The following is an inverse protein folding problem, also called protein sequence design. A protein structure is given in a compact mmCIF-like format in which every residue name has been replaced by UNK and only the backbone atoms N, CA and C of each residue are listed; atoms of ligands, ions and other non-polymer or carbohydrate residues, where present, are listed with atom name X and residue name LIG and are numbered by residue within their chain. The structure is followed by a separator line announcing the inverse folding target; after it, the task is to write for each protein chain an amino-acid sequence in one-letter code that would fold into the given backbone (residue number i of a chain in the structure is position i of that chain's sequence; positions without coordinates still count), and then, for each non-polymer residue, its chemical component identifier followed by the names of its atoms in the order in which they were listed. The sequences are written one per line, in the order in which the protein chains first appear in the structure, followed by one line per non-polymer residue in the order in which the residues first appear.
data_IF_935029323982
#
_entry.id   IF_935029323982
#
_cell.length_a   1.000
_cell.length_b   1.000
_cell.length_c   1.000
_cell.angle_alpha   90.00
_cell.angle_beta   90.00
_cell.angle_gamma   90.00
#
_symmetry.space_group_name_H-M   'P 1'
#
loop_
_entity.id
_entity.type
_entity.pdbx_description
1 polymer ?
#
# COMPACT_ATOMS: atom_id res chain seq x y z
N UNK A 1 54.24 -66.31 25.99
CA UNK A 1 53.50 -66.74 27.80
C UNK A 1 52.10 -66.10 27.74
N UNK A 2 51.17 -66.36 27.55
CA UNK A 2 50.25 -65.66 28.52
C UNK A 2 49.34 -64.04 28.41
N UNK A 3 48.38 -64.08 27.75
CA UNK A 3 47.10 -62.96 27.61
C UNK A 3 47.14 -62.41 28.85
N UNK A 4 46.68 -60.82 28.68
CA UNK A 4 45.28 -60.52 29.45
C UNK A 4 44.61 -59.26 28.20
N UNK A 5 43.44 -59.92 27.63
CA UNK A 5 42.67 -58.80 27.15
C UNK A 5 41.67 -58.03 28.61
N UNK A 6 41.48 -56.68 28.58
CA UNK A 6 40.01 -55.91 28.24
C UNK A 6 39.71 -54.93 27.71
N UNK A 7 39.03 -54.76 26.79
CA UNK A 7 38.10 -53.90 26.23
C UNK A 7 37.85 -52.87 27.03
N UNK A 8 37.55 -51.60 26.89
CA UNK A 8 36.94 -50.54 26.83
C UNK A 8 35.54 -50.10 25.96
N UNK A 9 34.34 -50.35 26.70
CA UNK A 9 32.77 -50.21 26.21
C UNK A 9 32.46 -48.57 26.47
N UNK A 10 31.62 -48.67 25.46
CA UNK A 10 31.34 -47.26 25.54
C UNK A 10 29.92 -47.31 26.33
N UNK A 11 29.85 -45.89 27.21
CA UNK A 11 28.33 -45.71 27.84
C UNK A 11 28.11 -44.24 28.24
N UNK A 12 26.98 -43.90 27.47
CA UNK A 12 26.26 -42.30 27.34
C UNK A 12 26.09 -41.91 29.01
N UNK A 13 26.38 -40.84 29.30
CA UNK A 13 25.39 -40.58 30.53
C UNK A 13 25.80 -38.66 31.56
N UNK A 14 24.60 -38.18 30.81
CA UNK A 14 24.55 -36.90 31.61
C UNK A 14 25.19 -36.18 32.30
N UNK A 15 25.00 -35.13 31.19
CA UNK A 15 25.29 -33.53 31.31
C UNK A 15 24.03 -32.68 31.25
N UNK A 16 23.87 -32.08 32.45
CA UNK A 16 22.61 -31.45 33.43
C UNK A 16 22.07 -30.57 32.86
N UNK A 17 21.23 -30.83 32.28
CA UNK A 17 19.91 -29.59 31.56
C UNK A 17 20.19 -28.08 32.17
N UNK A 18 21.32 -27.46 31.94
CA UNK A 18 21.09 -26.22 32.32
C UNK A 18 19.37 -25.08 31.31
N UNK A 19 19.24 -25.10 32.14
CA UNK A 19 17.55 -24.56 31.57
C UNK A 19 17.84 -23.02 31.48
N UNK A 20 18.38 -23.04 29.97
CA UNK A 20 18.35 -21.06 29.57
C UNK A 20 16.83 -20.92 29.63
N UNK A 21 16.66 -20.33 30.63
CA UNK A 21 15.24 -19.29 30.65
C UNK A 21 15.20 -18.60 29.76
N UNK A 22 14.60 -18.74 28.66
CA UNK A 22 14.21 -17.51 27.87
C UNK A 22 14.22 -16.92 28.34
N UNK A 23 14.72 -15.52 28.40
CA UNK A 23 14.75 -14.07 29.31
C UNK A 23 13.84 -13.52 27.61
N UNK A 24 12.08 -13.90 27.88
CA UNK A 24 11.34 -12.62 27.33
C UNK A 24 11.74 -11.55 27.08
N UNK A 25 12.24 -11.08 26.03
CA UNK A 25 12.70 -9.94 25.54
C UNK A 25 10.77 -9.44 24.98
N UNK A 26 9.84 -8.93 25.76
CA UNK A 26 10.33 -7.29 26.20
C UNK A 26 10.11 -6.48 25.08
N UNK A 27 8.34 -6.08 24.59
CA UNK A 27 7.91 -5.28 24.14
C UNK A 27 8.28 -4.41 22.88
N UNK A 28 8.34 -5.13 21.33
CA UNK A 28 8.88 -5.43 20.49
C UNK A 28 8.00 -3.88 19.64
N UNK A 29 8.72 -2.80 20.16
CA UNK A 29 8.00 -1.57 19.13
C UNK A 29 9.63 -0.99 18.59
N UNK A 30 10.89 -1.76 18.94
CA UNK A 30 11.90 -1.50 18.70
C UNK A 30 13.31 -2.68 17.92
N UNK A 31 12.21 -3.33 16.94
CA UNK A 31 13.19 -4.32 16.26
C UNK A 31 12.93 -4.57 14.62
N UNK A 32 11.50 -4.06 14.27
CA UNK A 32 11.38 -4.53 12.48
C UNK A 32 12.22 -3.28 11.67
N UNK A 33 12.61 -3.65 10.99
CA UNK A 33 13.05 -3.33 10.00
C UNK A 33 11.99 -1.85 8.97
N UNK A 34 12.20 -0.68 9.05
CA UNK A 34 11.46 0.28 8.36
C UNK A 34 10.55 -0.10 7.25
N UNK A 35 11.35 -0.96 6.20
CA UNK A 35 11.14 -1.71 4.95
C UNK A 35 9.98 -3.12 5.41
N UNK A 36 10.44 -3.35 6.51
CA UNK A 36 8.91 -4.37 7.07
C UNK A 36 7.64 -3.93 7.78
N UNK A 37 8.13 -2.75 8.26
CA UNK A 37 6.87 -1.61 9.06
C UNK A 37 6.02 -1.42 7.51
N UNK A 38 6.57 -0.71 6.49
CA UNK A 38 6.26 -0.48 5.01
C UNK A 38 5.16 -2.00 4.76
N UNK A 39 5.55 -2.80 4.70
CA UNK A 39 5.20 -4.23 3.87
C UNK A 39 3.74 -4.45 4.70
N UNK A 40 4.02 -4.46 6.20
CA UNK A 40 2.86 -4.67 7.27
C UNK A 40 1.63 -3.69 6.82
N UNK A 41 2.40 -2.45 6.75
CA UNK A 41 1.55 -1.22 6.50
C UNK A 41 0.54 -1.36 5.08
N UNK A 42 1.31 -1.99 4.05
CA UNK A 42 0.72 -2.40 2.69
C UNK A 42 -0.73 -3.33 2.82
N UNK A 43 -0.08 -4.11 3.42
CA UNK A 43 -0.71 -5.29 3.96
C UNK A 43 -2.45 -4.69 4.78
N UNK A 44 -2.25 -4.23 5.65
CA UNK A 44 -3.34 -3.73 6.02
C UNK A 44 -4.03 -2.99 5.52
N UNK A 45 -3.37 -2.03 4.41
CA UNK A 45 -4.42 -1.21 3.71
C UNK A 45 -4.22 -1.80 2.62
N UNK A 46 -4.13 -2.94 2.08
CA UNK A 46 -4.48 -3.57 0.90
C UNK A 46 -5.99 -4.38 1.26
N UNK A 47 -5.68 -5.19 2.11
CA UNK A 47 -7.14 -5.70 3.02
C UNK A 47 -8.75 -4.78 3.16
N UNK A 48 -7.79 -3.92 3.25
CA UNK A 48 -8.77 -3.17 4.26
C UNK A 48 -9.70 -2.30 3.02
N UNK A 49 -9.27 -1.64 1.83
CA UNK A 49 -9.14 -0.99 0.93
C UNK A 49 -10.51 -1.70 0.22
N UNK A 50 -11.14 -1.20 -0.21
CA UNK A 50 -12.77 -1.31 -0.77
C UNK A 50 -12.01 -1.89 -2.34
N UNK A 51 -11.44 -1.09 -2.98
CA UNK A 51 -11.02 -0.89 -4.14
C UNK A 51 -10.35 -2.22 -4.47
N UNK A 52 -8.96 -2.89 -3.64
CA UNK A 52 -8.25 -3.74 -3.40
C UNK A 52 -8.97 -5.01 -3.05
N UNK A 53 -9.88 -4.56 -2.43
CA UNK A 53 -11.00 -6.07 -2.67
C UNK A 53 -11.72 -6.47 -3.35
N UNK A 54 -12.73 -4.96 -4.35
CA UNK A 54 -12.69 -4.97 -5.54
C UNK A 54 -12.27 -5.86 -6.60
N UNK A 55 -11.07 -5.21 -6.96
CA UNK A 55 -9.72 -6.09 -7.79
C UNK A 55 -9.34 -7.15 -7.23
N UNK A 56 -9.62 -8.20 -6.45
CA UNK A 56 -9.17 -9.19 -5.68
C UNK A 56 -10.47 -10.10 -6.38
N UNK A 57 -11.31 -9.25 -6.02
CA UNK A 57 -12.90 -10.42 -6.30
C UNK A 57 -12.97 -10.51 -7.94
N UNK A 58 -12.72 -9.39 -8.60
CA UNK A 58 -12.88 -9.40 -10.21
C UNK A 58 -12.31 -10.24 -11.06
N UNK A 59 -10.92 -10.23 -10.64
CA UNK A 59 -9.99 -11.11 -10.82
C UNK A 59 -10.10 -12.79 -11.69
N UNK A 60 -9.84 -13.24 -12.00
CA UNK A 60 -9.19 -14.60 -12.64
C UNK A 60 -8.16 -15.28 -11.43
N UNK A 61 -8.89 -16.86 -10.95
CA UNK A 61 -8.17 -17.67 -9.96
C UNK A 61 -6.51 -17.65 -11.06
N UNK A 62 -5.36 -17.64 -10.29
CA UNK A 62 -3.81 -17.06 -10.74
C UNK A 62 -3.78 -16.13 -11.28
N UNK A 63 -4.08 -15.12 -11.11
CA UNK A 63 -3.91 -13.68 -11.85
C UNK A 63 -3.33 -12.97 -10.57
N UNK A 64 -2.60 -12.30 -10.79
CA UNK A 64 -1.44 -11.27 -9.82
C UNK A 64 -2.06 -10.56 -8.65
N UNK A 65 -3.42 -10.03 -9.04
CA UNK A 65 -4.06 -9.37 -7.67
C UNK A 65 -4.08 -10.45 -6.13
N UNK A 66 -4.57 -11.71 -7.11
CA UNK A 66 -4.73 -12.92 -5.83
C UNK A 66 -3.61 -13.39 -5.65
N UNK A 67 -2.22 -13.46 -6.10
CA UNK A 67 -0.96 -14.24 -5.41
C UNK A 67 0.06 -12.82 -4.46
N UNK A 68 -0.51 -13.44 -3.38
CA UNK A 68 0.36 -13.14 -2.45
C UNK A 68 1.72 -12.78 -2.55
N UNK A 69 2.43 -13.74 -2.79
CA UNK A 69 3.76 -13.54 -2.94
C UNK A 69 4.38 -12.78 -3.77
N UNK A 70 3.64 -12.61 -5.19
CA UNK A 70 3.65 -11.38 -6.24
C UNK A 70 3.22 -10.61 -6.04
N UNK A 71 2.56 -10.05 -4.93
CA UNK A 71 2.26 -8.57 -4.49
C UNK A 71 3.20 -8.43 -3.62
N UNK A 72 3.56 -8.97 -2.57
CA UNK A 72 4.45 -8.74 -1.81
C UNK A 72 6.15 -8.49 -2.32
N UNK A 73 6.34 -9.38 -3.17
CA UNK A 73 7.57 -9.35 -4.16
C UNK A 73 8.05 -7.83 -4.69
N UNK A 74 6.78 -7.40 -5.55
CA UNK A 74 6.35 -5.95 -5.97
C UNK A 74 6.32 -4.90 -5.25
N UNK A 75 5.69 -5.05 -3.85
CA UNK A 75 5.76 -4.10 -2.84
C UNK A 75 7.71 -3.68 -2.20
N UNK A 76 8.03 -4.76 -2.21
CA UNK A 76 9.30 -4.80 -1.70
C UNK A 76 10.69 -4.59 -1.97
N UNK A 77 10.42 -4.79 -4.12
CA UNK A 77 11.16 -3.75 -4.36
C UNK A 77 11.01 -2.30 -4.55
N UNK A 78 9.96 -2.23 -4.91
CA UNK A 78 8.93 -0.36 -4.99
C UNK A 78 10.04 0.23 -3.51
N UNK A 79 9.63 -0.17 -2.10
CA UNK A 79 9.85 0.14 -0.95
C UNK A 79 12.01 0.44 -0.92
N UNK A 80 12.23 -0.29 -1.60
CA UNK A 80 14.03 -0.22 -1.79
C UNK A 80 14.07 0.94 -2.00
N UNK A 81 13.51 1.37 -3.79
CA UNK A 81 14.11 2.02 -4.16
C UNK A 81 12.94 3.78 -4.38
N UNK A 82 11.89 3.55 -3.47
CA UNK A 82 11.08 4.71 -3.03
C UNK A 82 10.99 4.47 -1.47
N UNK A 83 11.90 5.33 -0.69
CA UNK A 83 11.54 5.47 1.11
C UNK A 83 10.53 6.93 1.31
N UNK A 84 10.22 6.95 1.92
CA UNK A 84 8.74 8.33 2.13
C UNK A 84 9.65 9.37 2.72
N UNK A 85 11.21 9.22 3.70
CA UNK A 85 12.22 10.29 3.61
C UNK A 85 12.80 11.11 2.40
N UNK A 86 13.62 10.40 1.64
CA UNK A 86 13.89 10.86 0.60
C UNK A 86 13.44 11.28 -0.57
N UNK A 87 12.26 10.09 -0.94
CA UNK A 87 11.74 10.10 -2.26
C UNK A 87 10.53 11.36 -2.27
N UNK A 88 9.56 11.11 -1.00
CA UNK A 88 8.06 11.67 -0.43
C UNK A 88 6.94 10.74 -1.03
N UNK A 89 7.54 9.67 -1.42
CA UNK A 89 6.67 8.14 -1.94
C UNK A 89 6.31 7.28 -0.50
N UNK A 90 4.78 7.51 -0.32
CA UNK A 90 4.51 6.20 0.27
C UNK A 90 4.40 5.18 -0.63
N UNK A 91 5.40 3.94 -0.55
CA UNK A 91 4.64 2.87 -1.33
C UNK A 91 3.64 1.92 -0.78
N UNK A 92 3.03 2.08 0.05
CA UNK A 92 2.09 1.23 1.18
C UNK A 92 0.86 2.42 0.73
N UNK A 93 0.74 3.30 0.62
CA UNK A 93 -0.17 4.46 0.16
C UNK A 93 -0.08 4.43 -1.36
N UNK A 94 0.72 4.24 -2.10
CA UNK A 94 0.52 4.31 -3.41
C UNK A 94 0.09 2.89 -4.07
N UNK A 95 0.92 2.04 -3.42
CA UNK A 95 0.01 0.79 -4.28
C UNK A 95 -1.25 -0.04 -3.30
N UNK A 96 -1.50 0.94 -2.84
CA UNK A 96 -2.98 0.21 -2.17
C UNK A 96 -4.42 1.43 -2.84
N UNK A 97 -4.03 2.65 -2.69
CA UNK A 97 -4.76 3.06 -3.77
C UNK A 97 -4.29 3.33 -5.14
N UNK A 98 -3.89 2.92 -5.99
CA UNK A 98 -3.79 2.16 -7.10
C UNK A 98 -2.89 0.77 -7.00
N UNK A 99 -3.74 -0.10 -7.25
CA UNK A 99 -2.92 -1.46 -7.20
C UNK A 99 -2.40 -1.70 -8.80
N UNK A 100 -2.60 -0.97 -9.72
CA UNK A 100 -1.95 -1.11 -10.70
C UNK A 100 -0.51 -0.88 -11.00
N UNK A 101 -0.82 -0.36 -10.16
CA UNK A 101 1.38 0.27 -9.99
C UNK A 101 2.09 -0.86 -9.65
N UNK A 102 1.77 -2.07 -9.08
CA UNK A 102 2.05 -2.90 -8.79
C UNK A 102 2.45 -4.27 -10.05
N UNK A 103 2.09 -3.94 -11.25
CA UNK A 103 2.84 -4.18 -12.57
C UNK A 103 3.82 -3.66 -13.02
N UNK A 104 4.15 -2.49 -12.39
CA UNK A 104 5.59 -2.11 -12.78
C UNK A 104 6.31 -3.08 -12.36
N UNK A 105 7.48 -2.53 -13.01
CA UNK A 105 8.73 -3.06 -12.08
C UNK A 105 9.64 -1.88 -11.39
N UNK A 106 10.16 -1.91 -10.55
CA UNK A 106 11.26 -1.20 -9.36
C UNK A 106 11.82 -0.41 -10.65
N UNK A 107 12.43 -0.72 -11.38
CA UNK A 107 12.54 0.32 -12.19
C UNK A 107 11.98 1.17 -13.23
N UNK A 108 11.12 0.71 -13.71
CA UNK A 108 9.75 1.14 -14.38
C UNK A 108 9.48 2.29 -13.96
N UNK A 109 8.69 2.61 -12.65
CA UNK A 109 8.54 3.18 -11.62
C UNK A 109 9.01 3.87 -11.09
N UNK A 110 10.62 3.90 -11.01
CA UNK A 110 11.55 4.86 -11.14
C UNK A 110 11.64 5.62 -12.50
N UNK A 111 11.55 5.29 -13.32
CA UNK A 111 11.97 6.31 -14.77
C UNK A 111 10.73 6.79 -15.05
N UNK A 112 9.45 6.41 -14.35
CA UNK A 112 8.02 6.91 -14.66
C UNK A 112 7.76 8.09 -13.60
N UNK A 113 8.59 7.82 -12.35
CA UNK A 113 8.66 8.95 -11.59
C UNK A 113 9.63 10.01 -11.98
N UNK A 114 10.83 9.71 -12.66
CA UNK A 114 11.85 10.96 -12.74
C UNK A 114 11.31 11.81 -13.94
N UNK A 115 10.86 10.71 -15.08
CA UNK A 115 10.21 11.56 -16.36
C UNK A 115 9.11 12.37 -16.02
N UNK A 116 8.00 11.63 -15.23
CA UNK A 116 7.26 12.74 -14.55
C UNK A 116 7.71 14.29 -13.85
N UNK A 117 8.23 13.78 -13.16
CA UNK A 117 9.32 15.12 -12.27
C UNK A 117 10.02 16.52 -13.50
N UNK A 118 10.41 16.03 -14.58
CA UNK A 118 11.10 16.41 -15.90
C UNK A 118 9.98 17.37 -16.62
N UNK A 119 8.98 16.59 -17.02
CA UNK A 119 7.52 17.27 -17.36
C UNK A 119 7.07 18.07 -17.05
N UNK A 120 6.88 17.86 -15.45
CA UNK A 120 5.75 18.74 -14.35
C UNK A 120 6.54 18.55 -13.46
N UNK A 121 7.11 19.60 -12.84
CA UNK A 121 8.24 19.99 -12.15
C UNK A 121 7.27 20.35 -10.66
N UNK A 122 5.67 20.21 -10.78
CA UNK A 122 4.93 20.19 -9.90
C UNK A 122 4.36 18.93 -8.67
N UNK A 123 5.43 17.63 -10.05
CA UNK A 123 4.67 16.21 -9.64
C UNK A 123 6.11 16.50 -8.81
N UNK A 124 5.59 15.87 -7.03
CA UNK A 124 6.52 15.62 -5.79
C UNK A 124 6.01 14.24 -5.12
N UNK A 125 6.88 13.56 -4.55
CA UNK A 125 6.55 12.22 -3.89
C UNK A 125 4.73 12.01 -3.54
N UNK A 126 4.80 13.39 -2.56
CA UNK A 126 3.28 13.85 -2.28
C UNK A 126 2.22 14.02 -2.99
N UNK A 127 2.45 14.57 -3.82
CA UNK A 127 1.40 14.52 -4.98
C UNK A 127 1.62 12.96 -5.80
N UNK A 128 2.22 12.12 -5.88
CA UNK A 128 2.39 10.85 -5.83
C UNK A 128 1.59 10.01 -4.93
N UNK A 129 1.61 10.30 -3.77
CA UNK A 129 0.96 9.68 -2.67
C UNK A 129 -0.90 10.02 -3.15
N UNK A 130 -1.05 11.20 -3.27
CA UNK A 130 -2.15 11.96 -3.84
C UNK A 130 -3.06 11.07 -5.05
N UNK A 131 -2.24 11.18 -6.22
CA UNK A 131 -2.60 10.30 -7.61
C UNK A 131 -1.74 9.59 -8.04
N UNK A 132 -1.39 8.18 -7.75
CA UNK A 132 -0.81 7.47 -8.03
C UNK A 132 -0.86 6.84 -9.62
N UNK A 133 -2.26 7.33 -10.12
CA UNK A 133 -2.38 6.71 -11.78
C UNK A 133 -1.42 7.47 -12.40
N UNK A 134 -0.84 8.27 -11.87
CA UNK A 134 0.10 9.63 -12.62
C UNK A 134 1.36 8.46 -13.17
N UNK A 135 1.47 7.65 -12.81
CA UNK A 135 2.41 6.84 -13.05
C UNK A 135 2.28 5.90 -13.90
N UNK A 136 1.04 5.67 -14.96
CA UNK A 136 0.53 4.65 -15.70
C UNK A 136 0.32 5.55 -16.98
N UNK A 137 0.12 6.38 -16.94
CA UNK A 137 -0.57 7.79 -17.77
C UNK A 137 1.27 8.13 -18.82
N UNK A 138 0.59 8.05 -19.99
CA UNK A 138 1.91 8.67 -21.01
C UNK A 138 2.02 9.88 -20.57
N UNK A 139 3.46 10.25 -20.33
CA UNK A 139 4.05 11.59 -19.88
C UNK A 139 3.91 12.88 -20.90
N UNK A 140 3.66 12.31 -22.15
CA UNK A 140 3.29 13.49 -22.81
C UNK A 140 2.02 14.49 -22.55
N UNK A 141 1.27 13.31 -22.58
CA UNK A 141 -0.12 13.60 -22.51
C UNK A 141 -0.20 14.55 -21.00
N UNK A 142 0.68 13.51 -19.16
CA UNK A 142 0.40 14.57 -18.33
C UNK A 142 0.67 15.74 -18.68
N UNK A 143 1.68 16.19 -19.61
CA UNK A 143 2.55 17.58 -20.06
C UNK A 143 1.35 18.27 -20.62
N UNK A 144 1.15 17.83 -22.03
CA UNK A 144 0.36 18.32 -22.59
C UNK A 144 -1.21 18.93 -21.71
N UNK A 145 -1.95 17.80 -20.59
CA UNK A 145 -2.68 18.15 -19.72
C UNK A 145 -2.28 19.43 -18.83
N UNK A 146 -1.22 19.71 -18.42
CA UNK A 146 -0.47 20.87 -17.83
C UNK A 146 -0.70 21.59 -18.29
N UNK A 147 -0.54 21.69 -19.45
CA UNK A 147 -0.25 23.52 -20.23
C UNK A 147 -1.56 23.47 -20.76
N UNK A 148 -2.29 22.73 -20.49
CA UNK A 148 -4.27 22.96 -21.02
C UNK A 148 -5.04 23.67 -19.10
N UNK A 149 -4.37 22.91 -18.66
CA UNK A 149 -4.62 23.64 -16.97
C UNK A 149 -4.10 24.89 -17.11
N UNK A 150 -2.80 25.36 -17.34
CA UNK A 150 -2.40 26.47 -17.64
C UNK A 150 -3.25 27.42 -18.25
N UNK A 151 -3.46 26.77 -19.47
CA UNK A 151 -3.98 28.06 -20.29
C UNK A 151 -5.39 28.47 -19.68
N UNK A 152 -6.30 27.39 -18.83
CA UNK A 152 -7.34 27.54 -18.02
C UNK A 152 -7.79 28.74 -17.68
N UNK A 153 -6.55 27.97 -15.97
CA UNK A 153 -6.46 29.39 -15.05
C UNK A 153 -5.28 29.89 -14.65
N UNK A 154 -4.51 29.93 -15.58
CA UNK A 154 -2.94 30.94 -15.49
C UNK A 154 -1.98 30.08 -14.81
N UNK A 155 -0.53 30.26 -14.93
CA UNK A 155 1.20 29.20 -14.21
C UNK A 155 0.49 29.42 -12.76
N UNK A 156 0.13 30.57 -11.84
CA UNK A 156 0.21 30.22 -10.29
C UNK A 156 -1.05 29.23 -10.38
N UNK A 157 -2.30 29.41 -10.78
CA UNK A 157 -3.79 28.73 -10.41
C UNK A 157 -3.29 27.38 -10.84
N UNK A 158 -2.81 26.90 -12.10
CA UNK A 158 -2.63 25.62 -12.80
C UNK A 158 -1.53 24.96 -11.51
N UNK A 159 -0.42 25.74 -11.21
CA UNK A 159 0.18 24.92 -10.28
C UNK A 159 -0.45 24.75 -8.73
N UNK A 160 -0.78 25.61 -8.56
CA UNK A 160 -1.50 25.11 -7.07
C UNK A 160 -2.69 24.33 -6.64
N UNK A 161 -2.92 23.87 -8.25
CA UNK A 161 -4.14 22.83 -8.61
C UNK A 161 -3.75 21.47 -8.45
N UNK A 162 -2.21 21.28 -9.33
CA UNK A 162 -1.85 20.64 -9.20
C UNK A 162 -1.24 19.72 -7.93
N UNK A 163 -0.65 20.52 -7.13
CA UNK A 163 -0.35 19.94 -5.87
C UNK A 163 -1.64 19.95 -4.95
N UNK A 164 -2.57 20.53 -4.64
CA UNK A 164 -3.51 20.54 -3.73
C UNK A 164 -4.49 19.18 -4.50
N UNK A 165 -4.34 19.24 -5.52
CA UNK A 165 -5.60 18.15 -5.96
C UNK A 165 -5.07 17.55 -7.19
N UNK A 166 -4.13 16.72 -7.35
CA UNK A 166 -3.55 16.15 -8.90
C UNK A 166 -4.21 15.53 -9.33
N UNK A 167 -5.55 14.70 -8.95
CA UNK A 167 -6.30 14.26 -9.30
C UNK A 167 -6.78 15.07 -11.16
N UNK A 168 -7.06 16.02 -10.74
CA UNK A 168 -7.60 17.62 -12.00
C UNK A 168 -6.66 16.60 -13.05
N UNK A 169 -5.88 16.48 -13.27
CA UNK A 169 -4.55 15.61 -14.69
C UNK A 169 -5.17 14.18 -15.39
N UNK A 170 -5.55 14.07 -13.82
CA UNK A 170 -6.08 12.22 -14.01
C UNK A 170 -7.82 12.46 -14.87
N UNK A 171 -8.27 13.24 -14.28
CA UNK A 171 -9.46 13.93 -14.69
C UNK A 171 -9.64 14.35 -16.26
N UNK A 172 -8.54 15.26 -16.41
CA UNK A 172 -8.26 15.21 -17.63
C UNK A 172 -8.00 14.73 -18.84
N UNK A 173 -7.69 13.43 -18.17
CA UNK A 173 -6.75 12.55 -19.15
C UNK A 173 -7.89 11.18 -19.47
N UNK A 174 -8.83 11.21 -18.68
CA UNK A 174 -10.25 10.42 -18.66
C UNK A 174 -9.95 9.52 -18.07
N UNK A 175 -8.92 9.40 -17.25
CA UNK A 175 -7.85 8.54 -16.59
C UNK A 175 -8.69 7.28 -15.92
N UNK A 176 -9.83 7.51 -15.73
CA UNK A 176 -11.01 6.90 -14.65
C UNK A 176 -12.05 6.08 -15.85
N UNK A 177 -11.78 6.37 -17.09
CA UNK A 177 -12.91 6.52 -17.92
C UNK A 177 -12.79 5.25 -19.10
N UNK A 178 -11.52 5.27 -19.16
CA UNK A 178 -11.03 4.05 -20.32
C UNK A 178 -10.89 2.85 -19.64
N UNK A 179 -10.87 2.48 -18.39
CA UNK A 179 -11.03 1.26 -17.69
C UNK A 179 -12.71 0.25 -17.91
N UNK A 180 -13.62 0.62 -19.24
CA UNK A 180 -14.75 -0.29 -19.11
C UNK A 180 -15.83 -0.37 -17.42
N UNK A 181 -15.72 0.28 -16.96
CA UNK A 181 -16.47 0.41 -15.31
C UNK A 181 -17.21 1.48 -15.88
N UNK A 182 -18.30 0.94 -16.12
CA UNK A 182 -19.71 1.61 -15.79
C UNK A 182 -20.12 1.13 -14.10
N UNK A 183 -18.86 1.10 -13.40
CA UNK A 183 -19.60 0.43 -12.14
C UNK A 183 -19.10 1.41 -11.41
N UNK A 184 -20.19 2.35 -10.86
CA UNK A 184 -20.35 3.61 -9.98
C UNK A 184 -18.75 4.64 -9.58
N UNK A 185 -19.51 5.54 -9.33
CA UNK A 185 -19.09 6.62 -8.62
C UNK A 185 -18.02 6.65 -7.24
N UNK A 186 -18.69 5.60 -6.84
CA UNK A 186 -18.03 4.90 -5.42
C UNK A 186 -17.03 4.18 -5.83
N UNK A 187 -16.14 3.98 -6.71
CA UNK A 187 -14.96 3.43 -6.92
C UNK A 187 -14.22 4.48 -7.37
N UNK A 188 -14.66 5.72 -7.63
CA UNK A 188 -13.82 6.90 -7.87
C UNK A 188 -13.80 7.75 -6.07
N UNK A 189 -14.63 7.58 -5.04
CA UNK A 189 -15.02 7.67 -3.90
C UNK A 189 -14.06 6.86 -3.11
N UNK A 190 -13.64 5.89 -3.43
CA UNK A 190 -12.91 4.58 -2.69
C UNK A 190 -11.28 4.81 -2.86
N UNK A 191 -11.04 5.64 -4.37
CA UNK A 191 -9.95 5.72 -4.79
C UNK A 191 -9.51 6.98 -4.23
N UNK A 192 -10.31 8.38 -3.81
CA UNK A 192 -10.28 9.63 -3.22
C UNK A 192 -10.23 9.33 -1.92
N UNK A 193 -10.56 8.45 -1.50
CA UNK A 193 -11.12 8.12 0.26
C UNK A 193 -9.73 7.48 1.13
N UNK A 194 -8.45 7.23 0.52
CA UNK A 194 -7.50 7.34 1.23
C UNK A 194 -6.87 8.50 1.44
N UNK A 195 -7.43 8.82 2.60
CA UNK A 195 -6.21 10.21 3.37
C UNK A 195 -5.11 10.38 2.87
N UNK A 196 -4.15 11.27 2.31
CA UNK A 196 -2.95 11.54 2.79
C UNK A 196 -1.91 11.15 4.16
N UNK A 197 -1.88 10.78 4.01
CA UNK A 197 -1.10 10.16 5.35
C UNK A 197 -0.10 10.84 5.75
N UNK A 198 -0.21 12.17 6.47
CA UNK A 198 -0.01 13.05 7.50
C UNK A 198 -0.10 13.01 9.01
N UNK A 199 -1.24 12.04 9.42
CA UNK A 199 -1.77 12.12 10.63
C UNK A 199 -2.54 10.94 10.81
N UNK A 200 -1.71 9.80 11.25
CA UNK A 200 -2.23 8.66 11.85
C UNK A 200 -3.65 8.78 12.63
N UNK A 201 -3.86 9.66 13.75
CA UNK A 201 -4.60 9.97 14.26
C UNK A 201 -6.16 9.97 13.49
N UNK A 202 -6.33 10.70 12.17
CA UNK A 202 -7.06 11.16 11.10
C UNK A 202 -7.77 9.48 10.87
N UNK A 203 -6.75 8.66 9.93
CA UNK A 203 -7.55 7.25 10.05
C UNK A 203 -7.59 6.32 11.09
N UNK A 204 -7.32 6.48 12.54
CA UNK A 204 -7.69 5.63 13.71
C UNK A 204 -9.52 6.16 13.61
N UNK A 205 -9.38 7.53 13.60
CA UNK A 205 -10.52 8.26 14.04
C UNK A 205 -11.64 7.95 12.52
N UNK A 206 -11.26 7.78 11.32
CA UNK A 206 -12.26 7.36 10.53
C UNK A 206 -12.40 5.79 11.04
N UNK A 207 -11.57 4.94 11.10
CA UNK A 207 -11.67 3.43 10.97
C UNK A 207 -12.56 3.03 12.68
N UNK A 208 -12.32 4.42 13.31
CA UNK A 208 -13.49 4.33 15.06
C UNK A 208 -14.88 4.70 14.18
N UNK A 209 -15.21 5.50 13.77
CA UNK A 209 -16.36 6.08 13.21
C UNK A 209 -17.46 5.30 12.40
N UNK A 210 -16.23 4.45 11.40
CA UNK A 210 -17.00 3.26 10.52
C UNK A 210 -17.07 2.26 11.28
N UNK A 211 -16.39 1.11 12.37
CA UNK A 211 -17.19 0.77 13.00
C UNK A 211 -18.12 1.11 14.30
N UNK A 212 -18.44 2.71 14.82
CA UNK A 212 -19.49 2.59 15.18
C UNK A 212 -20.57 2.85 14.37
N UNK A 213 -20.49 3.33 12.95
CA UNK A 213 -21.90 3.11 12.03
C UNK A 213 -21.68 1.83 11.75
N UNK A 214 -21.21 0.43 11.52
CA UNK A 214 -21.14 -0.48 11.73
C UNK A 214 -22.17 -1.39 12.80
N UNK A 215 -22.02 -0.96 14.24
CA UNK A 215 -22.92 -1.54 14.89
C UNK A 215 -24.08 -0.96 14.96
N UNK A 216 -24.42 0.13 14.97
CA UNK A 216 -25.84 0.91 14.01
C UNK A 216 -26.64 -0.30 13.39
N UNK A 217 -26.28 -0.75 12.53
CA UNK A 217 -26.63 -1.72 11.63
C UNK A 217 -26.98 -3.12 12.37
N UNK A 218 -26.83 -3.21 13.68
CA UNK A 218 -27.35 -4.27 14.34
C UNK A 218 -28.12 -4.25 15.92
N UNK A 219 -28.91 -3.05 16.63
CA UNK A 219 -29.45 -3.05 17.20
C UNK A 219 -30.43 -2.47 16.50
N UNK A 220 -31.82 -3.73 16.21
CA UNK A 220 -33.18 -3.52 15.55
C UNK A 220 -33.29 -4.46 15.09
N UNK A 221 -33.40 -5.91 15.94
CA UNK A 221 -34.14 -7.19 15.48
C UNK A 221 -34.75 -7.27 16.92
N UNK A 222 -35.68 -7.94 17.04
CA UNK A 222 -36.57 -8.04 18.69
C UNK A 222 -37.33 -7.61 19.67
N UNK A 223 -38.55 -6.77 19.59
CA UNK A 223 -39.66 -7.10 20.20
C UNK A 223 -41.08 -7.03 19.88
N UNK A 224 -41.18 -7.96 18.61
CA UNK A 224 -43.36 -8.33 18.41
C UNK A 224 -43.22 -9.52 18.93
N UNK A 225 -43.67 -9.10 20.15
CA UNK A 225 -44.07 -10.46 21.10
C UNK A 225 -45.87 -10.22 20.22
N UNK A 226 -46.52 -11.30 20.00
CA UNK A 226 -47.89 -11.54 20.01
C UNK A 226 -48.34 -11.44 21.23
N UNK A 227 -49.31 -10.96 22.00
CA UNK A 227 -50.84 -11.76 22.57
C UNK A 227 -51.57 -10.62 22.61
#
# INVERSE_FOLDING_TARGET
ATTTATTRDASVGRAGAAVVRRRSAGDGEHGVPESERQIERFWRLWTGSANCRALVTASARGAWPRDAAFVESRVRALVRVFDLESTGVDVAVVCAREPRVLTLTAEDATRAVVRLKRAVPEITGRVLNLAPGLLLCDVDAVRAARVELEGEYGAVEAKRRVRESPDVLLDMLDFFDDNGSHGDEKTRQYTRAVPPVGDTSAVDAMLANRESAARKFHVNRDDGTTS
#
